data_IF_324266677255
#
_entry.id   IF_324266677255
#
_cell.length_a   1.000
_cell.length_b   1.000
_cell.length_c   1.000
_cell.angle_alpha   90.00
_cell.angle_beta   90.00
_cell.angle_gamma   90.00
#
_symmetry.space_group_name_H-M   'P 1'
#
loop_
_entity.id
_entity.type
_entity.pdbx_description
1 polymer ?
#
# COMPACT_ATOMS: atom_id res chain seq x y z
N UNK A 1 13.37 1.99 -3.62
CA UNK A 1 14.30 3.10 -4.31
C UNK A 1 14.09 4.50 -3.51
N UNK A 2 12.55 5.31 -3.36
CA UNK A 2 12.37 6.52 -2.71
C UNK A 2 13.59 6.66 -1.73
N UNK A 3 13.03 5.57 -0.84
CA UNK A 3 13.92 5.72 0.49
C UNK A 3 15.45 6.20 0.13
N UNK A 4 16.27 5.87 -0.70
CA UNK A 4 17.62 5.78 -0.79
C UNK A 4 17.65 7.48 -1.62
N UNK A 5 16.75 7.87 -2.30
CA UNK A 5 16.23 9.29 -2.74
C UNK A 5 16.58 10.43 -1.75
N UNK A 6 15.48 9.85 -1.31
CA UNK A 6 15.37 10.88 0.38
C UNK A 6 16.20 11.20 1.17
N UNK A 7 16.87 10.02 1.39
CA UNK A 7 18.41 10.03 2.35
C UNK A 7 19.41 10.73 1.21
N UNK A 8 19.56 10.58 -0.05
CA UNK A 8 20.43 11.21 -0.53
C UNK A 8 20.31 13.58 -0.64
N UNK A 9 18.85 13.50 -0.78
CA UNK A 9 18.18 14.58 -0.95
C UNK A 9 18.65 15.70 0.65
N UNK A 10 18.69 14.70 1.17
CA UNK A 10 19.01 15.51 2.87
C UNK A 10 20.48 15.23 2.70
N UNK A 11 21.19 14.80 2.39
CA UNK A 11 22.92 14.89 2.25
C UNK A 11 22.95 15.83 1.70
N UNK A 12 22.63 16.22 0.81
CA UNK A 12 22.47 16.96 -0.34
C UNK A 12 22.43 18.37 0.50
N UNK A 13 21.15 18.60 1.03
CA UNK A 13 20.62 19.52 1.65
C UNK A 13 21.29 19.73 2.44
N UNK A 14 22.20 18.83 3.61
CA UNK A 14 23.35 19.33 4.97
C UNK A 14 24.66 20.37 3.88
N UNK A 15 24.73 19.42 2.75
CA UNK A 15 26.38 19.49 2.31
C UNK A 15 25.80 21.41 1.37
N UNK A 16 24.73 21.93 1.26
CA UNK A 16 24.22 22.98 0.60
C UNK A 16 24.38 24.08 2.00
N UNK A 17 23.74 23.69 2.98
CA UNK A 17 23.93 24.60 4.15
C UNK A 17 25.10 24.83 4.72
N UNK A 18 26.01 23.51 4.68
CA UNK A 18 27.31 23.63 5.15
C UNK A 18 28.53 24.76 4.29
N UNK A 19 28.20 24.62 2.91
CA UNK A 19 28.77 25.36 1.93
C UNK A 19 28.07 26.67 2.08
N UNK A 20 27.14 27.41 2.36
CA UNK A 20 25.74 28.26 2.47
C UNK A 20 27.16 29.34 3.72
N UNK A 21 27.49 28.46 4.50
CA UNK A 21 28.12 28.90 5.94
C UNK A 21 29.46 28.97 5.55
N UNK A 22 29.91 28.80 4.63
CA UNK A 22 31.67 29.11 4.11
C UNK A 22 32.00 30.49 4.54
N UNK A 23 32.85 30.99 4.72
CA UNK A 23 33.37 32.51 4.93
C UNK A 23 33.77 32.63 3.29
N UNK A 24 33.49 33.89 2.85
CA UNK A 24 33.96 34.59 1.62
C UNK A 24 35.18 34.57 0.95
N UNK A 25 36.25 34.84 2.14
CA UNK A 25 37.78 34.94 2.52
C UNK A 25 38.11 33.66 2.77
N UNK A 26 37.48 32.51 2.92
CA UNK A 26 38.01 31.21 2.53
C UNK A 26 37.74 30.29 1.44
N UNK A 27 36.96 31.37 1.02
CA UNK A 27 36.62 30.58 -0.77
C UNK A 27 37.68 31.57 -1.49
N UNK A 28 37.94 32.62 -1.19
CA UNK A 28 39.09 33.27 -2.19
C UNK A 28 39.83 32.89 -1.76
N UNK A 29 40.76 32.45 -0.65
CA UNK A 29 41.85 31.61 -0.38
C UNK A 29 42.22 30.64 -1.29
N UNK A 30 41.53 29.86 -0.97
CA UNK A 30 40.93 28.03 -2.03
C UNK A 30 40.92 28.79 -3.21
N UNK A 31 40.52 29.49 -4.18
CA UNK A 31 40.28 29.83 -5.23
C UNK A 31 41.70 30.52 -5.57
N UNK A 32 42.32 31.29 -5.17
CA UNK A 32 43.60 32.11 -4.97
C UNK A 32 44.67 31.09 -5.15
N UNK A 33 44.70 30.06 -4.70
CA UNK A 33 45.60 28.91 -4.30
C UNK A 33 45.58 27.93 -5.77
N UNK A 34 44.29 27.68 -5.91
CA UNK A 34 43.96 26.78 -6.91
C UNK A 34 44.53 27.94 -8.72
N UNK A 35 43.82 29.54 -8.85
CA UNK A 35 44.56 30.18 -9.69
C UNK A 35 44.91 31.64 -9.24
N UNK A 36 46.01 32.20 -9.01
CA UNK A 36 46.09 33.20 -8.43
C UNK A 36 46.19 34.37 -9.36
N UNK A 37 45.78 33.90 -10.48
CA UNK A 37 45.50 34.96 -11.63
C UNK A 37 44.25 35.47 -11.76
N UNK A 38 43.57 34.92 -11.16
CA UNK A 38 41.61 35.33 -11.18
C UNK A 38 41.05 36.30 -10.71
N UNK A 39 40.39 36.82 -11.75
CA UNK A 39 39.88 38.55 -11.21
C UNK A 39 38.79 38.19 -9.78
N UNK A 40 38.92 39.32 -8.61
CA UNK A 40 38.00 39.45 -7.90
C UNK A 40 36.75 39.29 -7.74
N UNK A 41 36.20 38.07 -6.89
CA UNK A 41 35.00 37.73 -6.75
C UNK A 41 34.09 39.29 -5.96
N UNK A 42 33.01 39.82 -6.62
CA UNK A 42 32.61 40.78 -6.13
C UNK A 42 31.50 40.19 -4.83
N UNK A 43 31.74 40.80 -3.75
CA UNK A 43 30.57 40.60 -2.48
C UNK A 43 29.23 40.05 -2.63
N UNK A 44 28.52 40.60 -3.41
CA UNK A 44 27.18 40.60 -3.82
C UNK A 44 26.96 38.87 -4.86
N UNK A 45 28.09 38.37 -5.16
CA UNK A 45 28.02 37.12 -5.82
C UNK A 45 28.02 36.10 -4.50
N UNK A 46 28.67 36.16 -3.41
CA UNK A 46 28.77 35.21 -2.13
C UNK A 46 27.50 35.42 -1.41
N UNK A 47 26.72 36.21 -1.63
CA UNK A 47 25.12 36.87 -1.30
C UNK A 47 24.14 35.97 -2.09
N UNK A 48 24.11 35.70 -2.94
CA UNK A 48 23.45 34.94 -4.28
C UNK A 48 23.81 33.22 -4.46
N UNK A 49 24.89 33.13 -4.06
CA UNK A 49 25.74 32.05 -3.68
C UNK A 49 24.63 31.49 -2.79
N UNK A 50 24.86 31.88 -1.32
CA UNK A 50 23.94 31.98 -0.33
C UNK A 50 22.59 31.74 -0.73
N UNK A 51 21.96 32.80 -0.98
CA UNK A 51 20.31 32.57 -1.15
C UNK A 51 20.18 31.58 -1.94
N UNK A 52 21.13 31.30 -3.05
CA UNK A 52 20.85 29.26 -3.97
C UNK A 52 21.14 28.36 -2.77
N UNK A 53 22.09 28.51 -2.18
CA UNK A 53 22.14 27.17 -1.55
C UNK A 53 21.60 26.94 -0.33
N UNK A 54 20.84 27.82 -0.06
CA UNK A 54 19.68 28.05 0.52
C UNK A 54 18.24 27.57 0.35
N UNK A 55 18.00 28.03 -0.68
CA UNK A 55 16.90 27.62 -1.38
C UNK A 55 16.89 26.09 -2.07
N UNK A 56 18.12 25.96 -2.51
CA UNK A 56 18.07 24.24 -3.05
C UNK A 56 18.01 23.58 -2.12
N UNK A 57 18.76 24.01 -0.52
CA UNK A 57 18.65 23.19 0.62
C UNK A 57 17.25 22.94 1.11
N UNK A 58 16.36 24.31 1.18
CA UNK A 58 15.33 24.29 1.47
C UNK A 58 14.15 22.80 0.38
N UNK A 59 14.58 23.13 -1.20
CA UNK A 59 13.89 22.61 -1.75
C UNK A 59 14.21 21.20 -1.09
N UNK A 60 15.33 20.60 -1.55
CA UNK A 60 15.86 19.45 -1.03
C UNK A 60 15.61 19.00 0.14
N UNK A 61 15.29 19.72 1.31
CA UNK A 61 14.36 19.56 2.36
C UNK A 61 12.73 18.90 2.21
N UNK A 62 12.17 19.58 1.94
CA UNK A 62 10.96 19.46 1.44
C UNK A 62 10.50 18.08 0.50
N UNK A 63 11.35 17.82 -0.68
CA UNK A 63 11.34 16.40 -2.00
C UNK A 63 11.38 15.48 -0.91
N UNK A 64 12.55 15.26 0.26
CA UNK A 64 12.79 14.44 0.85
C UNK A 64 11.64 13.93 2.14
N UNK A 65 11.10 14.65 2.68
CA UNK A 65 10.24 14.73 3.40
C UNK A 65 8.86 14.57 2.68
N UNK A 66 8.39 14.90 1.55
CA UNK A 66 7.09 14.18 0.74
C UNK A 66 7.93 13.29 0.51
N UNK A 67 8.63 12.82 -0.01
CA UNK A 67 9.09 11.35 -0.78
C UNK A 67 8.93 10.29 0.65
N UNK A 68 9.18 10.18 1.38
CA UNK A 68 9.38 9.90 2.85
C UNK A 68 7.59 9.27 3.16
N UNK A 69 6.85 10.47 3.14
CA UNK A 69 5.12 10.02 3.20
C UNK A 69 4.90 9.41 2.54
N UNK A 70 4.99 9.56 1.05
CA UNK A 70 4.90 8.56 -0.24
C UNK A 70 5.06 7.16 0.31
N UNK A 71 6.49 7.22 0.40
CA UNK A 71 6.83 5.37 1.47
C UNK A 71 6.27 5.05 2.19
N UNK A 72 5.69 5.83 3.51
CA UNK A 72 4.93 5.38 4.06
C UNK A 72 3.63 5.03 4.29
N UNK A 73 2.94 5.85 3.01
CA UNK A 73 1.49 5.46 2.55
C UNK A 73 1.58 4.36 1.40
N UNK A 74 3.03 3.94 1.03
CA UNK A 74 2.99 2.57 0.15
C UNK A 74 3.62 1.24 0.96
N UNK A 75 3.53 1.42 2.12
CA UNK A 75 3.44 0.17 2.95
C UNK A 75 2.46 -0.14 4.06
N UNK A 76 2.07 -1.37 4.29
CA UNK A 76 1.44 -1.65 5.53
C UNK A 76 2.16 -2.55 6.67
N UNK A 77 1.66 -1.60 7.81
CA UNK A 77 2.48 -1.75 9.50
C UNK A 77 1.82 -3.05 9.65
N UNK A 78 2.21 -3.94 10.58
CA UNK A 78 1.60 -5.43 11.50
C UNK A 78 0.30 -4.82 11.78
N UNK A 79 0.21 -3.54 12.63
CA UNK A 79 -0.98 -3.02 13.32
C UNK A 79 -2.72 -2.76 12.41
N UNK A 80 -1.91 -1.93 11.43
CA UNK A 80 -2.47 -2.29 10.77
C UNK A 80 -3.09 -3.16 9.32
N UNK A 81 -2.24 -3.87 9.40
CA UNK A 81 -2.93 -5.76 8.55
C UNK A 81 -3.65 -6.38 9.60
N UNK A 82 -3.48 -6.49 10.61
CA UNK A 82 -4.06 -7.03 12.03
C UNK A 82 -5.24 -6.70 11.99
N UNK A 83 -5.62 -5.15 12.23
CA UNK A 83 -6.77 -4.10 12.29
C UNK A 83 -8.13 -4.54 10.81
N UNK A 84 -6.69 -4.96 9.96
CA UNK A 84 -7.97 -4.54 8.46
C UNK A 84 -8.26 -6.12 8.20
N UNK A 85 -7.78 -7.15 8.52
CA UNK A 85 -8.09 -8.50 8.52
C UNK A 85 -8.97 -8.67 9.59
N UNK A 86 -9.07 -8.16 10.96
CA UNK A 86 -9.85 -8.81 11.63
C UNK A 86 -11.28 -7.61 11.52
N UNK A 87 -11.31 -6.85 10.96
CA UNK A 87 -12.58 -6.07 10.17
C UNK A 87 -13.10 -6.84 8.60
N UNK A 88 -12.38 -6.82 7.94
CA UNK A 88 -12.44 -7.73 6.95
C UNK A 88 -13.39 -9.45 7.17
N UNK A 89 -12.80 -10.09 8.44
CA UNK A 89 -13.34 -11.37 9.09
C UNK A 89 -14.93 -10.80 9.38
N UNK A 90 -15.23 -10.05 10.26
CA UNK A 90 -16.10 -9.64 10.64
C UNK A 90 -17.08 -9.43 9.52
N UNK A 91 -16.64 -8.59 8.47
CA UNK A 91 -17.87 -8.03 7.45
C UNK A 91 -17.76 -9.25 6.59
N UNK A 92 -16.64 -10.43 6.14
CA UNK A 92 -17.52 -11.33 5.46
C UNK A 92 -18.14 -12.58 5.43
N UNK A 93 -18.12 -12.43 7.57
CA UNK A 93 -18.74 -13.45 8.48
C UNK A 93 -20.36 -13.57 7.98
N UNK A 94 -21.20 -14.24 7.25
CA UNK A 94 -22.40 -13.95 6.88
C UNK A 94 -22.73 -13.16 5.77
N UNK A 95 -21.68 -12.80 4.75
CA UNK A 95 -21.47 -12.59 3.54
C UNK A 95 -22.35 -13.46 2.32
N UNK A 96 -23.10 -13.35 2.08
CA UNK A 96 -24.07 -13.72 0.60
C UNK A 96 -23.36 -13.79 -0.66
N UNK A 97 -22.86 -15.35 -0.27
CA UNK A 97 -22.37 -15.78 -1.22
C UNK A 97 -23.17 -16.62 -2.63
N UNK A 98 -22.60 -16.46 -3.71
CA UNK A 98 -23.50 -17.00 -5.20
C UNK A 98 -22.94 -17.77 -5.91
N UNK A 99 -23.24 -18.90 -6.45
CA UNK A 99 -22.82 -19.42 -7.05
C UNK A 99 -23.24 -20.06 -8.52
N UNK A 100 -23.21 -20.20 -9.99
CA UNK A 100 -24.10 -20.86 -10.73
C UNK A 100 -24.39 -22.54 -10.30
N UNK A 101 -24.91 -23.50 -11.20
CA UNK A 101 -24.74 -24.61 -10.81
C UNK A 101 -23.87 -25.43 -11.19
N UNK A 102 -23.13 -25.29 -11.52
CA UNK A 102 -21.70 -25.77 -11.84
C UNK A 102 -20.64 -25.72 -10.45
N UNK A 103 -21.11 -24.57 -9.71
CA UNK A 103 -20.09 -24.28 -8.24
C UNK A 103 -19.52 -22.85 -8.98
N UNK A 104 -19.19 -22.31 -10.12
CA UNK A 104 -18.76 -21.18 -9.81
C UNK A 104 -18.98 -19.72 -9.14
N UNK A 105 -18.44 -18.74 -9.01
CA UNK A 105 -18.95 -17.65 -8.46
C UNK A 105 -19.38 -16.62 -9.40
N UNK A 106 -20.77 -16.15 -9.18
CA UNK A 106 -22.20 -15.49 -10.29
C UNK A 106 -21.01 -14.09 -10.59
N UNK A 107 -20.26 -13.71 -9.73
CA UNK A 107 -19.64 -12.36 -9.64
C UNK A 107 -17.78 -12.54 -9.49
N UNK A 108 -17.46 -12.37 -10.62
CA UNK A 108 -15.87 -13.30 -10.79
C UNK A 108 -15.06 -12.60 -9.54
N UNK A 109 -15.18 -11.42 -9.30
CA UNK A 109 -14.48 -11.11 -7.78
C UNK A 109 -14.87 -11.30 -6.87
N UNK A 110 -15.87 -12.45 -7.15
CA UNK A 110 -16.19 -13.07 -5.53
C UNK A 110 -15.05 -14.33 -5.15
N UNK A 111 -14.24 -15.17 -6.15
CA UNK A 111 -13.41 -16.02 -5.83
C UNK A 111 -12.02 -15.09 -4.57
N UNK A 112 -12.21 -16.47 -3.64
CA UNK A 112 -12.05 -16.34 -2.37
C UNK A 112 -11.12 -15.29 -1.83
N UNK A 113 -9.75 -15.56 -2.75
CA UNK A 113 -8.57 -14.81 -2.71
C UNK A 113 -9.11 -13.22 -2.89
N UNK A 114 -9.49 -12.97 -4.09
CA UNK A 114 -9.96 -11.14 -4.66
C UNK A 114 -10.50 -10.85 -3.50
N UNK A 115 -11.55 -12.15 -2.72
CA UNK A 115 -12.73 -10.90 -2.40
C UNK A 115 -11.93 -10.80 -0.81
N UNK A 116 -10.92 -11.70 -0.13
CA UNK A 116 -10.15 -11.37 1.06
C UNK A 116 -9.47 -10.02 1.34
N UNK A 117 -8.43 -10.13 -0.20
CA UNK A 117 -8.01 -9.11 -0.56
C UNK A 117 -8.23 -7.83 -0.74
N UNK A 118 -9.96 -7.93 -1.64
CA UNK A 118 -10.37 -6.27 -1.63
C UNK A 118 -11.09 -6.10 -0.05
N UNK A 119 -11.46 -7.03 0.94
CA UNK A 119 -12.02 -6.37 1.66
C UNK A 119 -11.10 -5.88 3.05
N UNK A 120 -9.93 -6.35 2.88
CA UNK A 120 -8.51 -6.24 3.34
C UNK A 120 -8.43 -5.31 3.24
N UNK A 121 -7.83 -4.76 1.95
CA UNK A 121 -7.49 -3.49 1.51
C UNK A 121 -8.77 -2.54 1.65
N UNK A 122 -9.65 -2.65 1.33
CA UNK A 122 -10.81 -1.52 1.83
C UNK A 122 -11.17 -1.13 3.88
N UNK A 123 -10.72 -2.40 4.30
CA UNK A 123 -10.23 -2.01 5.58
C UNK A 123 -9.46 -1.42 6.10
N UNK A 124 -8.11 -1.25 4.95
CA UNK A 124 -7.10 -0.61 5.72
C UNK A 124 -7.27 1.00 6.63
N UNK A 125 -6.45 1.55 7.47
CA UNK A 125 -6.36 2.26 7.93
C UNK A 125 -6.05 3.71 6.67
N UNK A 126 -6.19 4.76 7.15
CA UNK A 126 -6.24 6.33 6.73
C UNK A 126 -4.78 6.14 5.51
N UNK A 127 -3.68 5.69 6.17
CA UNK A 127 -2.15 5.71 5.40
C UNK A 127 -2.08 4.23 4.63
N UNK A 128 -2.90 3.83 4.91
CA UNK A 128 -2.80 2.18 4.41
C UNK A 128 -2.98 2.41 2.85
N UNK A 129 -1.88 1.11 2.06
CA UNK A 129 -1.89 0.94 1.01
C UNK A 129 -3.38 0.04 0.43
N UNK A 130 -4.00 1.21 -0.80
CA UNK A 130 -5.20 -0.15 -1.56
C UNK A 130 -4.78 -1.25 -2.11
N UNK A 131 -3.98 -1.74 -2.15
CA UNK A 131 -2.78 -2.67 -2.71
C UNK A 131 -1.87 -3.03 -2.21
N UNK A 132 -0.99 -4.33 -2.29
CA UNK A 132 -0.29 -4.98 -1.73
C UNK A 132 -1.03 -6.08 -0.40
N UNK A 133 -1.81 -6.41 -0.57
CA UNK A 133 -2.32 -7.25 0.08
C UNK A 133 -2.67 -8.97 -1.21
N UNK A 134 -2.04 -9.76 -0.23
CA UNK A 134 -2.10 -11.15 -0.98
C UNK A 134 -2.53 -12.01 -0.26
N UNK A 135 -3.68 -12.71 -0.99
CA UNK A 135 -4.36 -13.91 -0.18
C UNK A 135 -3.81 -15.55 -0.60
N UNK A 136 -3.19 -15.74 0.06
CA UNK A 136 -2.75 -17.36 -0.60
C UNK A 136 -3.42 -18.28 -0.40
N UNK A 137 -3.89 -18.64 -1.55
CA UNK A 137 -4.75 -20.39 -1.13
C UNK A 137 -3.53 -21.47 -0.46
N UNK A 138 -4.18 -22.29 0.10
CA UNK A 138 -3.52 -23.75 0.86
C UNK A 138 -3.88 -24.65 -0.34
N UNK A 139 -2.53 -25.63 -0.08
CA UNK A 139 -2.99 -26.36 -1.05
C UNK A 139 -4.08 -27.74 -0.44
N UNK A 140 -5.12 -27.94 -1.70
CA UNK A 140 -5.46 -28.76 -1.20
C UNK A 140 -7.39 -28.00 -0.51
N UNK A 141 -7.21 -26.81 -0.31
CA UNK A 141 -8.77 -25.77 -0.57
C UNK A 141 -10.31 -26.35 -1.12
N UNK A 142 -10.56 -26.77 -0.74
CA UNK A 142 -11.91 -27.38 -1.56
C UNK A 142 -13.05 -25.91 -1.88
N UNK A 143 -13.95 -25.89 -2.54
CA UNK A 143 -14.89 -24.48 -2.91
C UNK A 143 -15.93 -24.76 -1.43
N UNK A 144 -15.69 -25.31 -0.77
CA UNK A 144 -16.77 -25.43 0.62
C UNK A 144 -15.82 -25.06 1.71
N UNK A 145 -14.95 -25.13 2.02
CA UNK A 145 -13.98 -24.89 2.74
C UNK A 145 -12.54 -25.24 2.42
N UNK A 146 -12.01 -23.57 2.77
CA UNK A 146 -10.67 -23.50 1.61
C UNK A 146 -10.15 -22.47 3.21
N UNK A 147 -8.33 -22.62 3.31
CA UNK A 147 -7.39 -21.70 3.90
C UNK A 147 -6.89 -20.56 3.20
N UNK A 148 -6.70 -19.50 3.56
CA UNK A 148 -5.87 -18.35 2.83
C UNK A 148 -4.74 -17.77 3.76
N UNK A 149 -3.32 -17.34 3.65
CA UNK A 149 -2.23 -16.76 4.14
C UNK A 149 -2.65 -15.60 3.62
N UNK A 150 -3.06 -14.70 4.72
CA UNK A 150 -3.02 -13.02 4.05
C UNK A 150 -2.23 -12.61 4.30
N UNK A 151 -1.13 -11.99 3.68
CA UNK A 151 0.40 -11.32 3.70
C UNK A 151 -0.09 -9.58 3.52
N UNK A 152 0.84 -9.00 3.50
CA UNK A 152 0.78 -7.22 3.15
C UNK A 152 2.10 -6.95 3.17
N UNK A 153 2.22 -6.21 1.76
CA UNK A 153 3.52 -5.50 1.82
C UNK A 153 3.93 -4.46 2.32
N UNK A 154 5.38 -5.06 3.30
CA UNK A 154 5.72 -3.99 4.50
C UNK A 154 5.52 -4.66 6.05
N UNK A 155 4.45 -5.30 5.94
CA UNK A 155 3.92 -6.16 7.47
C UNK A 155 5.24 -7.49 7.29
N UNK A 156 5.23 -7.62 8.60
CA UNK A 156 5.47 -9.25 8.87
C UNK A 156 5.15 -9.98 9.11
N UNK A 157 3.95 -9.26 9.80
CA UNK A 157 2.83 -10.35 10.30
C UNK A 157 2.28 -11.06 8.89
N UNK A 158 1.42 -11.89 9.37
CA UNK A 158 0.48 -13.45 8.70
C UNK A 158 -0.87 -13.65 9.32
N UNK A 159 -1.65 -13.95 8.70
CA UNK A 159 -3.03 -14.19 9.13
C UNK A 159 -3.07 -15.42 8.57
N UNK A 160 -4.07 -16.11 8.89
CA UNK A 160 -4.55 -17.45 8.48
C UNK A 160 -6.15 -17.35 8.55
N UNK A 161 -6.56 -16.76 7.59
CA UNK A 161 -7.98 -16.72 7.19
C UNK A 161 -8.84 -17.95 6.66
N UNK A 162 -9.84 -18.83 7.35
CA UNK A 162 -10.76 -19.93 6.97
C UNK A 162 -11.89 -19.11 6.17
N UNK A 163 -12.51 -20.04 5.18
CA UNK A 163 -13.87 -19.62 4.67
C UNK A 163 -14.28 -20.44 4.92
N UNK A 164 -15.48 -21.04 5.20
CA UNK A 164 -16.56 -21.99 4.25
C UNK A 164 -18.35 -21.95 4.20
N UNK A 165 -18.67 -22.35 3.09
CA UNK A 165 -19.48 -22.11 2.68
C UNK A 165 -20.83 -22.88 3.17
N UNK A 166 -21.68 -22.23 4.19
CA UNK A 166 -23.02 -22.26 4.41
C UNK A 166 -24.26 -22.67 3.42
N UNK A 167 -24.63 -23.11 3.08
CA UNK A 167 -25.95 -23.35 1.93
C UNK A 167 -26.88 -22.95 2.30
N UNK A 168 -27.52 -21.98 1.90
CA UNK A 168 -28.99 -21.31 1.97
C UNK A 168 -29.97 -21.23 1.06
N UNK A 169 -30.70 -22.15 1.02
CA UNK A 169 -31.83 -22.31 -0.12
C UNK A 169 -32.87 -21.13 0.13
N UNK A 170 -32.91 -20.57 1.02
CA UNK A 170 -33.49 -19.27 1.31
C UNK A 170 -32.86 -17.98 0.36
N UNK A 171 -31.69 -17.99 0.25
CA UNK A 171 -30.95 -17.37 -0.52
C UNK A 171 -30.69 -17.16 -1.94
N UNK A 172 -31.12 -18.45 -2.15
CA UNK A 172 -31.46 -18.34 -3.67
C UNK A 172 -32.10 -17.83 -4.32
N UNK A 173 -31.29 -17.34 -5.82
CA UNK A 173 -32.14 -16.55 -6.67
C UNK A 173 -31.90 -17.08 -8.38
N UNK A 174 -33.51 -17.32 -8.60
CA UNK A 174 -33.96 -17.73 -9.63
C UNK A 174 -34.24 -16.20 -10.89
N UNK A 175 -33.55 -15.74 -11.76
CA UNK A 175 -34.11 -14.20 -12.18
C UNK A 175 -35.20 -14.37 -13.13
N UNK A 176 -36.02 -13.26 -12.79
CA UNK A 176 -37.28 -13.88 -13.91
C UNK A 176 -36.78 -13.79 -15.30
N UNK A 177 -37.51 -14.65 -16.33
CA UNK A 177 -37.69 -14.81 -17.38
C UNK A 177 -38.29 -14.17 -18.64
N UNK A 178 -38.37 -14.31 -19.78
CA UNK A 178 -39.00 -13.62 -20.83
C UNK A 178 -40.31 -13.67 -20.50
N UNK A 179 -40.84 -12.17 -20.62
CA UNK A 179 -42.66 -12.23 -20.10
C UNK A 179 -42.81 -12.68 -18.93
N UNK A 180 -42.28 -12.74 -17.93
CA UNK A 180 -42.13 -12.89 -16.67
C UNK A 180 -42.83 -14.26 -16.45
N UNK A 181 -42.54 -15.43 -16.82
CA UNK A 181 -41.88 -16.67 -16.74
C UNK A 181 -40.71 -16.82 -15.64
N UNK A 182 -40.73 -18.05 -14.84
CA UNK A 182 -39.87 -18.27 -13.72
C UNK A 182 -38.72 -18.76 -14.99
N UNK A 183 -36.88 -17.73 -14.57
CA UNK A 183 -36.05 -18.35 -15.17
C UNK A 183 -35.52 -20.16 -15.47
N UNK A 184 -34.92 -20.27 -15.94
CA UNK A 184 -34.36 -21.34 -15.99
C UNK A 184 -33.31 -21.86 -15.59
N UNK A 185 -32.77 -20.89 -14.93
CA UNK A 185 -31.30 -21.39 -13.97
C UNK A 185 -31.76 -20.66 -13.09
N UNK A 186 -30.80 -21.09 -11.61
CA UNK A 186 -31.17 -20.97 -10.54
C UNK A 186 -29.64 -20.53 -10.10
N UNK A 187 -29.16 -19.17 -9.26
CA UNK A 187 -27.99 -18.70 -8.60
C UNK A 187 -28.26 -19.61 -7.14
N UNK A 188 -27.36 -20.54 -6.21
CA UNK A 188 -27.07 -20.99 -5.34
C UNK A 188 -26.59 -20.29 -4.59
N UNK A 189 -27.35 -20.19 -3.60
CA UNK A 189 -27.03 -19.09 -2.12
C UNK A 189 -26.79 -19.80 -1.32
N UNK A 190 -25.30 -18.93 -0.35
CA UNK A 190 -24.44 -19.42 0.34
C UNK A 190 -24.53 -18.38 1.58
N UNK A 191 -24.41 -18.68 2.52
CA UNK A 191 -23.61 -17.49 3.64
C UNK A 191 -22.06 -17.95 3.87
N UNK A 192 -21.05 -16.73 4.39
CA UNK A 192 -19.99 -17.54 4.57
C UNK A 192 -19.57 -17.24 5.81
N UNK A 193 -19.08 -18.71 6.41
CA UNK A 193 -18.26 -18.42 7.55
C UNK A 193 -17.26 -18.57 7.90
N UNK A 194 -16.10 -17.54 8.35
CA UNK A 194 -15.46 -16.76 7.93
C UNK A 194 -14.54 -16.56 10.05
N UNK A 195 -13.50 -16.88 9.43
CA UNK A 195 -12.92 -17.01 10.76
C UNK A 195 -11.30 -16.57 10.50
N UNK A 196 -10.41 -16.05 10.90
CA UNK A 196 -9.24 -15.73 11.13
C UNK A 196 -7.88 -16.06 12.35
N UNK A 197 -6.98 -16.10 12.17
CA UNK A 197 -6.29 -16.30 13.56
C UNK A 197 -4.49 -15.82 13.01
N UNK A 198 -3.89 -15.40 13.95
CA UNK A 198 -2.29 -14.86 13.95
C UNK A 198 -1.80 -15.77 13.23
N UNK A 199 -0.90 -15.54 12.13
CA UNK A 199 0.06 -16.86 11.93
C UNK A 199 -0.44 -17.32 10.39
N UNK A 200 0.55 -17.91 9.83
CA UNK A 200 0.53 -18.82 8.04
C UNK A 200 -0.60 -19.60 8.61
N UNK A 201 -1.27 -20.08 7.28
CA UNK A 201 -1.78 -21.69 6.91
C UNK A 201 -0.71 -22.30 6.93
#
# INVERSE_FOLDING_TARGET
MLTRLSVILFVLAAILLLMACVRADRVRSWRESLNPSAPAVPDAAFVVARLTFVGLAVGCVVLGVRGLGVEDGSKWSDDELASAVEQATYELDGFLYRTDESGEPVVFLYEYDTLIETEVAENGGGDAPQDGVDASPLAGNTDADAYFTVTANGADSAFCTHVERVRSKEDDYTPPGIAGRPGTYTELGYRLDVTTREGAC
#
